data_IF_477152659517
#
_entry.id   IF_477152659517
#
_cell.length_a   1.000
_cell.length_b   1.000
_cell.length_c   1.000
_cell.angle_alpha   90.00
_cell.angle_beta   90.00
_cell.angle_gamma   90.00
#
_symmetry.space_group_name_H-M   'P 1'
#
loop_
_entity.id
_entity.type
_entity.pdbx_description
1 polymer ?
#
# COMPACT_ATOMS: atom_id res chain seq x y z
N UNK A 1 31.17 5.70 -35.69
CA UNK A 1 29.74 5.96 -34.73
C UNK A 1 29.66 5.09 -33.76
N UNK A 2 30.95 4.98 -32.94
CA UNK A 2 31.57 4.34 -31.79
C UNK A 2 31.11 5.59 -30.62
N UNK A 3 30.46 5.48 -29.55
CA UNK A 3 30.52 6.08 -28.39
C UNK A 3 29.48 6.17 -27.49
N UNK A 4 29.44 5.02 -26.18
CA UNK A 4 27.89 5.11 -25.13
C UNK A 4 27.43 4.15 -25.04
N UNK A 5 27.77 3.41 -25.03
CA UNK A 5 27.20 2.01 -24.15
C UNK A 5 27.42 1.74 -22.96
N UNK A 6 27.77 2.38 -22.10
CA UNK A 6 28.28 2.93 -20.54
C UNK A 6 27.65 3.81 -19.70
N UNK A 7 26.36 3.99 -19.80
CA UNK A 7 25.31 5.02 -19.28
C UNK A 7 24.34 4.07 -18.35
N UNK A 8 24.47 2.95 -18.77
CA UNK A 8 22.94 2.59 -17.88
C UNK A 8 23.60 1.85 -16.14
N UNK A 9 25.09 1.48 -16.15
CA UNK A 9 25.41 0.77 -14.99
C UNK A 9 25.05 -0.43 -15.23
N UNK A 10 25.09 -0.97 -15.97
CA UNK A 10 24.42 -2.51 -16.82
C UNK A 10 26.20 -2.44 -16.97
N UNK A 11 27.24 -2.87 -15.96
CA UNK A 11 28.53 -3.57 -16.14
C UNK A 11 27.82 -4.95 -16.07
N UNK A 12 28.00 -5.71 -17.43
CA UNK A 12 27.18 -6.93 -16.95
C UNK A 12 27.48 -7.93 -15.43
N UNK A 13 26.92 -8.01 -14.80
CA UNK A 13 26.69 -8.51 -13.90
C UNK A 13 24.96 -9.18 -13.84
N UNK A 14 25.15 -10.81 -13.03
CA UNK A 14 23.88 -11.32 -13.31
C UNK A 14 22.89 -10.78 -12.82
N UNK A 15 21.76 -10.69 -12.85
CA UNK A 15 20.37 -10.54 -12.59
C UNK A 15 20.18 -11.80 -11.37
N UNK A 16 20.38 -11.54 -10.17
CA UNK A 16 20.17 -12.70 -9.06
C UNK A 16 18.87 -12.98 -8.67
N UNK A 17 18.41 -14.00 -9.45
CA UNK A 17 16.89 -14.69 -9.06
C UNK A 17 17.53 -16.07 -8.36
N UNK A 18 17.93 -16.36 -7.14
CA UNK A 18 18.64 -17.19 -6.59
C UNK A 18 17.70 -17.85 -5.62
N UNK A 19 17.04 -18.75 -5.91
CA UNK A 19 16.52 -20.23 -4.59
C UNK A 19 15.28 -19.52 -4.28
N UNK A 20 14.13 -19.86 -5.06
CA UNK A 20 12.54 -20.40 -4.66
C UNK A 20 12.60 -20.83 -5.70
N UNK A 21 12.59 -21.22 -7.04
CA UNK A 21 11.74 -21.70 -8.08
C UNK A 21 11.59 -23.34 -8.18
N UNK A 22 10.86 -23.71 -8.25
CA UNK A 22 10.58 -25.12 -8.33
C UNK A 22 11.17 -25.73 -9.35
N UNK A 23 11.65 -27.13 -9.37
CA UNK A 23 12.16 -27.63 -10.68
C UNK A 23 11.57 -27.65 -12.33
N UNK A 24 10.48 -27.46 -11.59
CA UNK A 24 8.92 -27.15 -13.16
C UNK A 24 8.95 -26.12 -13.56
N UNK A 25 9.13 -24.52 -12.51
CA UNK A 25 9.28 -23.40 -13.02
C UNK A 25 10.77 -23.14 -13.94
N UNK A 26 11.83 -23.97 -13.13
CA UNK A 26 13.01 -23.92 -14.12
C UNK A 26 13.01 -24.85 -15.64
N UNK A 27 12.10 -25.36 -15.85
CA UNK A 27 11.68 -26.27 -16.98
C UNK A 27 10.89 -25.40 -17.80
N UNK A 28 10.08 -24.46 -17.19
CA UNK A 28 8.70 -23.49 -18.05
C UNK A 28 10.31 -22.31 -18.53
N UNK A 29 10.90 -21.65 -17.88
CA UNK A 29 11.72 -20.28 -17.99
C UNK A 29 12.97 -20.81 -18.60
N UNK A 30 13.03 -21.80 -18.69
CA UNK A 30 14.50 -23.14 -19.93
C UNK A 30 13.57 -23.16 -21.27
N UNK A 31 12.26 -23.47 -21.38
CA UNK A 31 11.56 -23.55 -21.99
C UNK A 31 11.48 -22.35 -23.32
N UNK A 32 11.57 -21.26 -22.20
CA UNK A 32 10.82 -19.79 -23.19
C UNK A 32 12.22 -18.98 -23.61
N UNK A 33 13.56 -19.85 -23.50
CA UNK A 33 14.68 -19.54 -23.57
C UNK A 33 15.67 -18.93 -22.54
N UNK A 34 15.50 -18.79 -21.28
CA UNK A 34 16.43 -18.19 -20.72
C UNK A 34 17.45 -19.56 -20.19
N UNK A 35 18.45 -19.61 -20.24
CA UNK A 35 19.79 -20.10 -20.32
C UNK A 35 20.20 -20.15 -18.58
N UNK A 36 20.58 -21.73 -18.48
CA UNK A 36 21.22 -21.63 -16.73
C UNK A 36 22.54 -21.65 -16.89
N UNK A 37 22.94 -20.16 -15.96
CA UNK A 37 24.70 -19.76 -15.66
C UNK A 37 24.52 -20.53 -13.91
N UNK A 38 26.00 -20.36 -13.47
CA UNK A 38 26.59 -21.00 -12.76
C UNK A 38 25.67 -20.96 -11.25
N UNK A 39 24.90 -19.34 -11.16
CA UNK A 39 24.29 -19.33 -9.92
C UNK A 39 23.21 -18.26 -10.17
N UNK A 40 22.28 -18.51 -11.62
CA UNK A 40 21.23 -17.98 -11.62
C UNK A 40 20.98 -17.92 -13.17
N UNK A 41 19.28 -17.87 -13.79
CA UNK A 41 19.19 -18.07 -15.23
C UNK A 41 19.37 -16.65 -15.70
N UNK A 42 20.42 -16.82 -17.07
CA UNK A 42 20.82 -15.89 -17.60
C UNK A 42 20.03 -15.83 -19.19
N UNK A 43 19.95 -14.62 -19.75
CA UNK A 43 19.93 -13.77 -21.12
C UNK A 43 20.75 -15.10 -22.06
N UNK A 44 20.58 -15.38 -23.37
CA UNK A 44 21.52 -15.46 -24.21
C UNK A 44 22.43 -14.21 -24.48
N UNK A 45 23.69 -14.60 -24.00
CA UNK A 45 24.46 -13.22 -24.44
C UNK A 45 24.46 -12.57 -26.02
N UNK A 46 23.96 -13.76 -26.68
CA UNK A 46 24.44 -13.26 -28.26
C UNK A 46 22.81 -13.06 -28.78
N UNK A 47 22.12 -12.40 -29.08
CA UNK A 47 20.71 -11.79 -29.85
C UNK A 47 19.57 -11.99 -29.16
N UNK A 48 19.42 -11.37 -27.83
CA UNK A 48 17.99 -11.00 -27.48
C UNK A 48 18.21 -9.37 -27.49
N UNK A 49 17.39 -9.15 -28.95
CA UNK A 49 16.85 -8.01 -29.37
C UNK A 49 15.25 -7.94 -28.60
N UNK A 50 14.93 -6.61 -28.09
CA UNK A 50 13.61 -5.47 -27.77
C UNK A 50 12.58 -6.55 -28.42
N UNK A 51 12.59 -7.42 -29.88
CA UNK A 51 11.74 -7.99 -30.72
C UNK A 51 11.31 -9.41 -29.62
N UNK A 52 12.51 -10.16 -29.41
CA UNK A 52 12.26 -11.53 -28.40
C UNK A 52 11.80 -10.91 -27.39
N UNK A 53 12.14 -10.06 -26.45
CA UNK A 53 11.16 -9.57 -25.42
C UNK A 53 9.44 -9.04 -25.60
N UNK A 54 9.09 -8.84 -26.58
CA UNK A 54 7.79 -8.51 -27.46
C UNK A 54 7.29 -9.67 -27.65
N UNK A 55 8.14 -10.65 -28.42
CA UNK A 55 7.33 -12.01 -28.97
C UNK A 55 6.87 -12.67 -27.45
N UNK A 56 7.80 -12.58 -26.54
CA UNK A 56 7.90 -13.38 -25.06
C UNK A 56 6.33 -12.75 -24.55
N UNK A 57 6.37 -11.65 -24.31
CA UNK A 57 5.38 -10.92 -24.42
C UNK A 57 3.97 -11.37 -24.91
N UNK A 58 4.05 -11.29 -26.17
CA UNK A 58 2.57 -11.78 -27.14
C UNK A 58 2.00 -13.14 -26.81
N UNK A 59 3.40 -13.54 -26.79
CA UNK A 59 3.00 -15.64 -26.26
C UNK A 59 2.53 -15.74 -25.33
N UNK A 60 2.75 -14.66 -24.14
CA UNK A 60 2.12 -15.06 -22.90
C UNK A 60 0.80 -14.16 -22.84
N UNK A 61 0.85 -13.36 -23.31
CA UNK A 61 -0.75 -12.80 -23.68
C UNK A 61 -1.63 -13.84 -24.36
N UNK A 62 -0.91 -14.16 -25.68
CA UNK A 62 -1.72 -15.22 -26.32
C UNK A 62 -1.89 -16.60 -25.52
N UNK A 63 -1.20 -16.90 -24.93
CA UNK A 63 -1.41 -18.36 -24.36
C UNK A 63 -2.20 -18.10 -22.81
N UNK A 64 -2.24 -16.65 -22.31
CA UNK A 64 -3.43 -16.15 -21.85
C UNK A 64 -4.92 -15.97 -21.92
N UNK A 65 -5.03 -15.68 -23.17
CA UNK A 65 -6.30 -15.59 -23.82
C UNK A 65 -6.73 -16.63 -24.36
N UNK A 66 -6.14 -18.05 -24.53
CA UNK A 66 -6.64 -19.25 -24.95
C UNK A 66 -6.90 -19.40 -23.81
N UNK A 67 -6.05 -19.87 -22.05
CA UNK A 67 -6.78 -20.04 -21.32
C UNK A 67 -8.13 -19.23 -20.65
N UNK A 68 -8.32 -18.44 -20.28
CA UNK A 68 -9.38 -17.61 -20.60
C UNK A 68 -10.61 -17.85 -21.31
N UNK A 69 -10.57 -18.46 -22.96
CA UNK A 69 -11.81 -19.05 -23.24
C UNK A 69 -11.68 -20.56 -23.23
N UNK A 70 -11.24 -21.46 -22.44
CA UNK A 70 -10.86 -23.04 -22.37
C UNK A 70 -11.66 -23.27 -21.14
N UNK A 71 -12.19 -22.21 -20.32
CA UNK A 71 -12.89 -22.70 -19.03
C UNK A 71 -14.14 -22.90 -18.87
N UNK A 72 -14.80 -23.35 -20.19
CA UNK A 72 -16.60 -23.38 -20.67
C UNK A 72 -16.98 -25.04 -20.72
N UNK A 73 -15.81 -25.85 -20.19
CA UNK A 73 -16.47 -27.36 -20.23
C UNK A 73 -15.94 -27.99 -19.30
N UNK A 74 -16.51 -28.88 -18.17
CA UNK A 74 -16.21 -30.23 -17.86
C UNK A 74 -16.44 -30.22 -16.76
N UNK A 75 -17.17 -31.07 -15.86
CA UNK A 75 -17.88 -31.25 -14.41
C UNK A 75 -16.94 -32.83 -14.03
N UNK A 76 -17.25 -32.57 -12.83
CA UNK A 76 -17.63 -33.39 -11.69
C UNK A 76 -16.83 -34.80 -11.78
N UNK A 77 -16.49 -35.77 -10.37
CA UNK A 77 -16.76 -36.45 -9.64
C UNK A 77 -15.57 -37.00 -8.73
N UNK A 78 -15.48 -37.15 -7.41
CA UNK A 78 -17.01 -37.63 -6.47
C UNK A 78 -16.11 -39.08 -5.61
N UNK A 79 -16.55 -38.85 -3.96
CA UNK A 79 -16.36 -39.44 -3.40
C UNK A 79 -15.12 -39.64 -2.44
N UNK A 80 -15.35 -39.21 -0.84
CA UNK A 80 -15.21 -39.74 0.47
C UNK A 80 -14.51 -41.36 0.55
N UNK A 81 -14.00 -41.42 1.90
CA UNK A 81 -13.78 -42.20 2.88
C UNK A 81 -13.14 -41.63 4.37
N UNK A 82 -13.74 -42.14 5.59
CA UNK A 82 -13.65 -41.66 6.56
C UNK A 82 -12.53 -42.24 7.40
N UNK A 83 -11.67 -41.31 8.75
CA UNK A 83 -11.57 -41.39 10.03
C UNK A 83 -11.37 -43.09 10.33
N UNK A 84 -10.14 -43.67 11.45
CA UNK A 84 -10.21 -43.75 12.67
C UNK A 84 -8.55 -43.55 13.47
N UNK A 85 -9.37 -43.58 14.74
CA UNK A 85 -8.31 -43.15 15.64
C UNK A 85 -7.27 -44.01 16.00
N UNK A 86 -6.41 -43.73 16.81
CA UNK A 86 -5.35 -44.42 18.36
C UNK A 86 -3.96 -44.42 18.44
N UNK A 87 -4.28 -43.25 19.40
CA UNK A 87 -3.01 -43.48 20.47
C UNK A 87 -2.29 -44.52 21.17
N UNK A 88 -1.88 -44.74 22.31
CA UNK A 88 -1.37 -43.92 23.38
C UNK A 88 0.21 -43.60 23.78
N UNK A 89 0.48 -42.92 24.84
CA UNK A 89 1.50 -42.96 25.65
C UNK A 89 3.38 -42.62 25.55
N UNK A 90 3.47 -41.37 26.73
CA UNK A 90 4.83 -40.76 27.16
C UNK A 90 5.69 -41.32 27.25
N UNK A 91 6.88 -40.91 27.41
CA UNK A 91 7.85 -40.79 28.73
C UNK A 91 8.83 -39.51 28.40
N UNK A 92 8.75 -38.57 29.86
CA UNK A 92 10.24 -37.80 29.92
C UNK A 92 10.73 -38.27 30.66
N UNK A 93 12.17 -37.89 30.33
CA UNK A 93 12.65 -37.20 31.67
C UNK A 93 13.72 -36.40 31.14
N UNK A 94 13.48 -34.84 31.80
CA UNK A 94 14.29 -34.26 32.83
C UNK A 94 15.76 -33.38 32.17
N UNK A 95 15.37 -32.38 33.02
CA UNK A 95 16.21 -31.06 33.08
C UNK A 95 17.80 -30.78 33.21
N UNK A 96 17.99 -30.40 32.84
CA UNK A 96 19.67 -29.56 33.39
C UNK A 96 19.62 -27.96 32.87
N UNK A 97 19.48 -27.11 33.81
CA UNK A 97 19.87 -25.93 33.48
C UNK A 97 21.34 -25.30 33.92
N UNK A 98 21.89 -24.94 33.30
CA UNK A 98 23.64 -24.01 33.19
C UNK A 98 23.10 -22.39 32.71
N UNK A 99 23.08 -21.66 33.90
CA UNK A 99 23.18 -20.48 33.35
C UNK A 99 24.42 -19.78 33.73
N UNK A 100 25.54 -19.32 32.55
CA UNK A 100 26.31 -18.61 32.61
C UNK A 100 26.16 -17.13 32.29
N UNK A 101 25.79 -16.15 32.54
CA UNK A 101 25.62 -14.80 32.21
C UNK A 101 26.82 -14.03 32.57
N UNK A 102 27.27 -13.68 31.39
CA UNK A 102 28.50 -12.84 31.03
C UNK A 102 27.85 -11.45 31.08
N UNK A 103 28.65 -10.80 31.94
CA UNK A 103 28.35 -9.31 32.27
C UNK A 103 29.18 -8.47 31.53
N UNK A 104 29.28 -8.27 30.11
CA UNK A 104 29.83 -7.10 29.29
C UNK A 104 28.63 -6.71 28.09
N UNK A 105 27.56 -6.73 28.34
CA UNK A 105 26.77 -6.27 27.23
C UNK A 105 26.83 -4.86 27.64
N UNK A 106 27.29 -4.20 26.54
CA UNK A 106 27.60 -3.04 26.18
C UNK A 106 26.19 -2.68 25.34
N UNK A 107 25.42 -1.50 25.47
CA UNK A 107 23.93 -1.38 24.74
C UNK A 107 24.44 -1.29 23.09
N UNK A 108 23.69 -2.36 22.47
CA UNK A 108 23.88 -2.48 21.05
C UNK A 108 23.60 -1.01 20.28
N UNK A 109 24.57 -0.84 20.03
CA UNK A 109 23.58 0.30 18.75
C UNK A 109 23.11 -0.28 17.52
N UNK A 110 21.88 0.05 17.62
CA UNK A 110 21.07 -0.50 16.13
C UNK A 110 21.07 -0.23 14.78
N UNK A 111 21.87 -0.91 14.11
CA UNK A 111 22.23 -0.71 12.87
C UNK A 111 20.74 -0.39 11.90
N UNK A 112 20.97 0.38 11.05
CA UNK A 112 19.55 0.81 9.98
C UNK A 112 19.35 -0.42 9.09
N UNK A 113 20.19 -1.35 8.84
CA UNK A 113 20.03 -2.78 8.96
C UNK A 113 18.82 -4.12 9.56
N UNK A 114 19.28 -3.88 10.62
CA UNK A 114 19.08 -4.26 11.93
C UNK A 114 17.25 -3.57 12.25
N UNK A 115 17.47 -2.26 12.19
CA UNK A 115 15.86 -1.49 12.19
C UNK A 115 15.02 -1.78 11.17
N UNK A 116 15.17 -1.91 9.70
CA UNK A 116 14.77 -2.36 8.97
C UNK A 116 14.06 -4.03 8.63
N UNK A 117 14.85 -4.57 9.40
CA UNK A 117 14.48 -6.23 8.90
C UNK A 117 13.32 -6.27 10.57
N UNK A 118 13.69 -5.22 11.48
CA UNK A 118 12.77 -5.87 12.42
C UNK A 118 11.68 -5.07 12.22
N UNK A 119 11.18 -4.01 11.36
CA UNK A 119 10.30 -3.46 10.50
C UNK A 119 9.09 -4.81 9.80
N UNK A 120 9.95 -5.48 8.76
CA UNK A 120 9.54 -6.23 8.30
C UNK A 120 9.15 -7.19 8.85
N UNK A 121 9.60 -7.89 9.50
CA UNK A 121 9.03 -8.36 11.34
C UNK A 121 7.78 -8.67 11.62
N UNK A 122 8.12 -6.94 12.01
CA UNK A 122 6.56 -6.43 12.68
C UNK A 122 5.20 -6.52 11.72
N UNK A 123 5.48 -6.20 10.89
CA UNK A 123 4.67 -5.77 9.39
C UNK A 123 4.15 -6.92 9.09
N UNK A 124 4.88 -7.91 8.96
CA UNK A 124 4.60 -9.70 8.50
C UNK A 124 3.78 -9.84 9.90
N UNK A 125 3.80 -9.91 10.91
CA UNK A 125 3.07 -10.33 12.04
C UNK A 125 2.31 -9.71 12.30
N UNK A 126 1.73 -8.26 12.34
CA UNK A 126 0.64 -7.39 12.72
C UNK A 126 -0.58 -7.61 11.61
N UNK A 127 -0.13 -8.28 10.19
CA UNK A 127 -1.36 -8.17 9.09
C UNK A 127 -2.10 -8.95 9.27
N UNK A 128 -1.79 -10.41 10.28
CA UNK A 128 -2.70 -11.46 10.68
C UNK A 128 -3.71 -11.18 11.64
N UNK A 129 -3.30 -9.66 12.19
CA UNK A 129 -4.75 -9.24 13.05
C UNK A 129 -5.89 -8.97 12.16
N UNK A 130 -6.38 -8.66 10.86
CA UNK A 130 -6.99 -8.51 9.61
C UNK A 130 -7.74 -10.12 9.60
N UNK A 131 -7.01 -11.00 9.75
CA UNK A 131 -7.55 -12.40 9.70
C UNK A 131 -8.54 -13.11 10.57
N UNK A 132 -8.51 -12.04 12.01
CA UNK A 132 -9.69 -12.62 13.23
C UNK A 132 -11.21 -12.47 12.54
N UNK A 133 -11.49 -13.66 13.13
CA UNK A 133 -13.25 -13.74 12.27
C UNK A 133 -13.81 -12.82 12.73
N UNK A 134 -13.65 -12.31 14.46
CA UNK A 134 -14.56 -11.88 15.56
C UNK A 134 -14.55 -10.19 14.80
N UNK A 135 -13.24 -10.44 14.67
CA UNK A 135 -12.77 -8.44 14.44
C UNK A 135 -13.27 -8.10 12.55
N UNK A 136 -13.06 -9.21 11.82
CA UNK A 136 -13.96 -8.95 10.63
C UNK A 136 -15.58 -8.65 10.76
N UNK A 137 -16.03 -9.33 11.60
CA UNK A 137 -17.36 -9.44 11.91
C UNK A 137 -18.14 -7.89 12.35
N UNK A 138 -17.22 -7.58 13.49
CA UNK A 138 -17.19 -5.85 14.12
C UNK A 138 -16.86 -5.27 12.78
N UNK A 139 -16.11 -5.37 11.92
CA UNK A 139 -15.91 -4.68 10.89
C UNK A 139 -16.62 -4.43 9.68
N UNK A 140 -17.41 -5.34 9.04
CA UNK A 140 -18.40 -5.88 8.27
C UNK A 140 -19.88 -5.00 9.23
N UNK A 141 -20.10 -5.51 10.72
CA UNK A 141 -21.12 -4.48 11.27
C UNK A 141 -21.13 -2.76 10.98
N UNK A 142 -19.73 -2.01 10.07
CA UNK A 142 -20.11 -1.21 10.66
C UNK A 142 -19.92 -0.61 8.73
N UNK A 143 -19.69 -1.41 7.94
CA UNK A 143 -19.94 -1.27 6.72
C UNK A 143 -21.33 -0.83 6.34
N UNK A 144 -22.01 -0.18 5.37
CA UNK A 144 -23.30 -0.37 4.10
C UNK A 144 -23.16 -1.15 3.42
N UNK A 145 -22.98 -2.04 3.96
CA UNK A 145 -22.14 -3.37 2.63
C UNK A 145 -23.84 -3.64 1.36
N UNK A 146 -24.73 -3.55 1.74
CA UNK A 146 -26.04 -3.67 1.21
C UNK A 146 -25.95 -2.57 -0.05
N UNK A 147 -25.66 -1.63 0.95
CA UNK A 147 -25.76 -0.19 -0.22
C UNK A 147 -24.71 0.14 -0.88
N UNK A 148 -23.48 0.05 -0.80
CA UNK A 148 -22.40 -0.08 -1.33
C UNK A 148 -22.32 -1.05 -2.63
N UNK A 149 -22.65 -2.49 -2.37
CA UNK A 149 -23.24 -3.48 -3.28
C UNK A 149 -24.40 -2.79 -4.22
N UNK A 150 -25.26 -2.73 -3.98
CA UNK A 150 -26.45 -2.09 -5.07
C UNK A 150 -25.76 -1.06 -5.71
N UNK A 151 -24.92 -0.03 -5.17
CA UNK A 151 -24.38 1.41 -5.59
C UNK A 151 -23.42 0.88 -6.76
N UNK A 152 -22.61 -0.38 -6.62
CA UNK A 152 -21.54 -0.94 -7.92
C UNK A 152 -22.37 -2.16 -8.06
N UNK A 153 -23.76 -2.72 -8.37
CA UNK A 153 -24.08 -3.24 -9.26
C UNK A 153 -24.94 -2.54 -10.24
N UNK A 154 -25.07 -0.89 -10.03
CA UNK A 154 -25.96 -0.14 -10.78
C UNK A 154 -24.79 0.59 -11.39
N UNK A 155 -23.74 1.13 -11.35
CA UNK A 155 -22.52 1.74 -11.81
C UNK A 155 -22.01 0.32 -12.67
N UNK A 156 -22.04 -1.05 -12.68
CA UNK A 156 -21.47 -1.82 -13.57
C UNK A 156 -22.25 -1.69 -14.69
N UNK A 157 -23.79 -1.92 -14.63
CA UNK A 157 -24.33 -2.09 -15.33
C UNK A 157 -24.61 -0.71 -16.16
N UNK A 158 -24.41 0.63 -15.55
CA UNK A 158 -24.07 1.49 -16.82
C UNK A 158 -22.41 1.64 -17.48
N UNK A 159 -21.66 1.74 -16.69
CA UNK A 159 -20.59 1.19 -17.64
C UNK A 159 -20.52 -0.17 -18.45
N UNK A 160 -21.20 -1.21 -18.66
CA UNK A 160 -21.46 -2.18 -19.80
C UNK A 160 -22.10 -1.50 -20.54
N UNK A 161 -22.94 -0.57 -20.44
CA UNK A 161 -23.69 0.40 -21.42
C UNK A 161 -22.99 1.20 -22.42
N UNK A 162 -21.88 1.64 -21.79
CA UNK A 162 -20.96 2.38 -22.40
C UNK A 162 -19.86 2.06 -22.50
N UNK A 163 -19.35 0.82 -22.41
CA UNK A 163 -17.92 0.20 -22.86
C UNK A 163 -18.46 -1.12 -23.08
N UNK A 164 -18.66 -1.95 -23.70
CA UNK A 164 -18.65 -3.34 -23.87
C UNK A 164 -17.66 -4.19 -23.91
N UNK A 165 -16.42 -3.93 -23.60
CA UNK A 165 -15.22 -4.86 -23.99
C UNK A 165 -14.70 -4.78 -23.01
N UNK A 166 -14.57 -4.00 -21.42
CA UNK A 166 -14.45 -4.17 -20.10
C UNK A 166 -14.16 -5.14 -19.30
N UNK A 167 -12.62 -5.39 -18.78
CA UNK A 167 -13.08 -6.98 -17.91
C UNK A 167 -13.22 -6.37 -16.45
N UNK A 168 -14.19 -5.09 -16.12
CA UNK A 168 -14.59 -4.90 -14.41
C UNK A 168 -15.35 -6.32 -14.48
N UNK A 169 -15.64 -6.16 -12.65
CA UNK A 169 -16.66 -7.27 -12.35
C UNK A 169 -17.03 -6.23 -11.37
N UNK A 170 -18.00 -6.56 -10.93
CA UNK A 170 -19.03 -5.94 -9.89
C UNK A 170 -18.35 -5.47 -8.67
N UNK A 171 -16.67 -6.88 -8.11
CA UNK A 171 -15.96 -6.62 -7.23
C UNK A 171 -15.43 -5.37 -7.09
N UNK A 172 -14.45 -4.99 -8.23
CA UNK A 172 -13.93 -3.90 -8.38
C UNK A 172 -14.48 -2.28 -8.47
N UNK A 173 -15.59 -2.46 -8.77
CA UNK A 173 -16.74 -1.16 -8.38
C UNK A 173 -17.16 -1.02 -6.86
N UNK A 174 -17.30 -2.08 -6.24
CA UNK A 174 -17.48 -2.80 -5.22
C UNK A 174 -16.10 -1.87 -3.80
N UNK A 175 -15.14 -2.35 -4.56
CA UNK A 175 -13.50 -1.35 -4.26
C UNK A 175 -13.52 0.04 -4.09
N UNK A 176 -14.20 0.30 -5.07
CA UNK A 176 -14.11 2.12 -5.43
C UNK A 176 -15.24 3.03 -4.64
N UNK A 177 -16.09 1.92 -4.32
CA UNK A 177 -17.43 2.21 -3.34
C UNK A 177 -17.09 2.44 -1.98
N UNK A 178 -16.38 1.39 -1.47
CA UNK A 178 -15.62 1.06 -0.30
C UNK A 178 -14.43 2.00 -0.17
N UNK A 179 -14.13 2.51 -0.97
CA UNK A 179 -12.57 3.92 -0.96
C UNK A 179 -13.73 4.80 -0.56
N UNK A 180 -14.76 5.20 -1.42
CA UNK A 180 -14.95 6.61 -1.20
C UNK A 180 -15.93 6.76 -0.01
N UNK A 181 -16.86 5.82 0.28
CA UNK A 181 -17.44 5.94 1.61
C UNK A 181 -16.59 6.04 2.79
N UNK A 182 -15.40 5.31 2.43
CA UNK A 182 -14.41 4.99 4.01
C UNK A 182 -13.77 6.97 4.29
N UNK A 183 -13.51 7.01 3.06
CA UNK A 183 -12.86 8.45 3.52
C UNK A 183 -14.22 9.85 3.63
N UNK A 184 -15.20 9.78 2.86
CA UNK A 184 -16.12 10.51 2.68
C UNK A 184 -17.09 10.40 4.14
N UNK A 185 -17.11 9.25 4.33
CA UNK A 185 -18.52 9.17 5.83
C UNK A 185 -18.09 8.47 6.71
N UNK A 186 -16.73 7.41 6.76
CA UNK A 186 -16.22 6.51 7.79
C UNK A 186 -14.98 7.45 8.74
N UNK A 187 -14.44 7.77 8.06
CA UNK A 187 -13.12 7.94 8.68
C UNK A 187 -12.42 9.79 8.46
N UNK A 188 -11.73 10.44 9.38
CA UNK A 188 -11.33 11.32 9.80
C UNK A 188 -9.98 11.94 9.67
N UNK A 189 -9.62 12.38 8.89
CA UNK A 189 -8.44 13.22 9.27
C UNK A 189 -7.97 13.90 10.38
N UNK A 190 -6.59 13.60 10.91
CA UNK A 190 -6.39 14.49 11.99
C UNK A 190 -5.01 15.17 11.81
N UNK A 191 -4.74 16.48 11.95
CA UNK A 191 -3.71 16.97 11.77
C UNK A 191 -3.28 17.47 12.95
N UNK A 192 -4.50 18.43 13.94
CA UNK A 192 -4.77 18.44 14.97
C UNK A 192 -5.96 18.10 15.48
N UNK A 193 -6.00 18.01 17.01
CA UNK A 193 -7.45 18.26 17.27
C UNK A 193 -8.29 19.20 17.76
N UNK A 194 -9.31 19.19 17.96
CA UNK A 194 -10.17 20.60 18.35
C UNK A 194 -10.05 20.48 19.88
N UNK A 195 -9.60 21.29 20.96
CA UNK A 195 -10.03 21.39 21.80
C UNK A 195 -11.07 21.04 22.36
N UNK A 196 -11.28 19.71 23.15
CA UNK A 196 -13.01 19.30 23.82
C UNK A 196 -13.14 20.16 24.64
N UNK A 197 -12.93 21.65 25.46
CA UNK A 197 -13.38 22.69 26.09
C UNK A 197 -13.99 23.63 25.37
N UNK A 198 -13.41 24.06 24.30
CA UNK A 198 -13.68 25.29 23.83
C UNK A 198 -14.00 25.03 22.04
N UNK A 199 -13.78 23.80 21.89
CA UNK A 199 -13.88 23.38 20.30
C UNK A 199 -12.92 24.11 19.58
N UNK A 200 -11.69 25.08 20.39
CA UNK A 200 -10.82 25.94 19.33
C UNK A 200 -9.82 24.85 19.04
N UNK A 201 -8.86 26.03 18.22
CA UNK A 201 -7.47 25.33 17.84
C UNK A 201 -6.51 24.60 19.24
N UNK A 202 -5.80 23.68 18.00
CA UNK A 202 -4.36 23.63 19.11
C UNK A 202 -3.35 23.19 18.47
N UNK A 203 -2.19 23.20 19.51
CA UNK A 203 -1.21 23.21 18.84
C UNK A 203 -0.39 22.03 19.25
N UNK A 204 0.69 21.00 18.61
CA UNK A 204 1.38 20.29 18.86
C UNK A 204 2.52 20.57 19.69
N UNK A 205 2.39 19.97 21.29
CA UNK A 205 3.49 19.96 22.23
C UNK A 205 3.78 18.87 22.16
N UNK A 206 4.96 18.42 23.21
CA UNK A 206 5.91 17.54 23.85
C UNK A 206 4.80 16.31 24.00
N UNK A 207 5.26 15.14 23.76
CA UNK A 207 4.12 13.80 24.03
C UNK A 207 3.89 13.52 25.22
N UNK A 208 2.77 13.13 25.34
CA UNK A 208 2.19 12.26 26.76
C UNK A 208 2.19 11.35 27.13
N UNK A 209 2.55 10.95 27.95
CA UNK A 209 2.64 9.47 28.39
C UNK A 209 1.62 8.43 27.93
N UNK A 210 1.54 7.54 27.31
CA UNK A 210 0.78 6.29 27.22
C UNK A 210 -0.22 6.03 28.54
N UNK A 211 -1.15 6.04 28.66
CA UNK A 211 -2.02 5.21 29.65
C UNK A 211 -2.18 4.08 30.03
N UNK A 212 -2.65 2.63 30.46
CA UNK A 212 -2.90 1.65 30.46
C UNK A 212 -3.55 1.08 29.25
N UNK A 213 -4.75 2.00 29.30
CA UNK A 213 -5.90 1.41 28.00
C UNK A 213 -4.90 2.28 27.00
N UNK A 214 -4.35 3.09 26.71
CA UNK A 214 -3.64 3.28 25.54
C UNK A 214 -2.64 1.94 24.95
N UNK A 215 -1.43 1.27 26.07
CA UNK A 215 -1.01 0.22 25.47
C UNK A 215 -2.14 -0.91 25.14
N UNK A 216 -2.94 -1.13 26.15
CA UNK A 216 -4.15 -2.02 25.68
C UNK A 216 -4.28 -1.92 24.30
N UNK A 217 -4.49 -0.81 23.58
CA UNK A 217 -4.71 -0.81 22.29
C UNK A 217 -4.26 -0.35 20.93
N UNK A 218 -2.55 -0.85 21.68
CA UNK A 218 -1.66 -0.74 20.86
C UNK A 218 -1.07 0.15 20.43
N UNK A 219 -1.28 1.85 21.34
CA UNK A 219 -0.68 3.17 21.30
C UNK A 219 0.14 3.80 22.50
N UNK A 220 1.32 3.46 21.73
CA UNK A 220 2.84 3.55 22.30
C UNK A 220 3.32 5.22 22.44
N UNK A 221 2.18 5.54 21.70
CA UNK A 221 2.88 6.98 21.44
C UNK A 221 1.49 8.28 21.16
N UNK A 222 1.34 8.91 22.81
CA UNK A 222 0.49 9.57 22.58
C UNK A 222 0.74 11.30 22.27
N UNK A 223 0.24 11.69 20.91
CA UNK A 223 0.30 13.07 20.74
C UNK A 223 -0.51 14.00 21.84
N UNK A 224 -0.01 14.85 22.16
CA UNK A 224 -0.36 16.30 22.84
C UNK A 224 -0.96 17.42 22.10
N UNK A 225 -2.10 17.57 21.63
CA UNK A 225 -2.88 18.89 21.21
C UNK A 225 -3.03 19.67 22.46
N UNK A 226 -2.29 20.21 22.38
CA UNK A 226 -2.34 21.66 23.18
C UNK A 226 -3.70 23.22 23.12
N UNK A 227 -4.31 23.28 24.10
CA UNK A 227 -5.10 24.39 23.71
C UNK A 227 -4.62 25.56 24.81
N UNK A 228 -4.27 26.71 23.99
CA UNK A 228 -3.38 27.73 25.03
C UNK A 228 -4.56 28.44 25.41
N UNK A 229 -5.74 28.66 24.43
CA UNK A 229 -6.99 29.63 25.38
C UNK A 229 -7.49 28.96 26.81
N UNK A 230 -7.67 27.58 26.69
CA UNK A 230 -8.13 26.88 27.68
C UNK A 230 -7.17 26.27 28.83
N UNK A 231 -5.63 26.46 28.60
CA UNK A 231 -4.97 25.96 29.11
C UNK A 231 -5.00 24.38 29.45
N UNK A 232 -5.08 23.60 28.25
CA UNK A 232 -5.72 22.33 28.38
C UNK A 232 -4.96 21.23 26.96
N UNK A 233 -4.36 20.11 28.02
CA UNK A 233 -3.96 19.34 26.91
C UNK A 233 -5.27 18.08 26.18
N UNK A 234 -5.14 18.17 25.13
CA UNK A 234 -5.67 16.93 24.46
C UNK A 234 -5.03 15.85 23.90
N UNK A 235 -5.62 14.52 24.46
CA UNK A 235 -4.59 13.82 23.92
C UNK A 235 -5.05 13.20 22.69
N UNK A 236 -3.72 12.76 21.67
CA UNK A 236 -4.36 12.20 20.52
C UNK A 236 -3.27 10.73 20.59
N UNK A 237 -3.96 9.64 21.30
CA UNK A 237 -3.35 8.29 20.99
C UNK A 237 -3.14 7.65 19.85
N UNK A 238 -2.07 7.06 18.71
CA UNK A 238 -1.55 6.99 17.70
C UNK A 238 -1.76 5.25 18.23
N UNK A 239 -3.13 5.19 17.84
CA UNK A 239 -3.54 3.47 17.79
C UNK A 239 -2.76 2.36 16.80
N UNK A 240 -2.45 1.36 17.09
CA UNK A 240 -2.41 0.68 15.97
C UNK A 240 -3.34 -0.67 16.03
N UNK A 241 -4.02 -0.86 17.20
CA UNK A 241 -5.07 -1.94 17.12
C UNK A 241 -6.43 -1.63 16.30
N UNK A 242 -6.93 -2.37 14.87
CA UNK A 242 -7.81 -1.98 14.17
C UNK A 242 -9.11 -2.04 14.63
N UNK A 243 -9.42 -2.46 15.86
CA UNK A 243 -10.79 -2.85 16.33
C UNK A 243 -10.77 -1.35 16.58
N UNK A 244 -10.00 -0.55 17.52
CA UNK A 244 -10.31 0.78 18.61
C UNK A 244 -10.23 1.92 16.80
N UNK A 245 -10.13 1.79 16.03
CA UNK A 245 -9.93 2.32 15.02
C UNK A 245 -11.52 2.47 14.26
N UNK A 246 -12.26 1.32 14.87
CA UNK A 246 -13.34 0.98 14.50
C UNK A 246 -14.17 2.09 15.23
N UNK A 247 -13.94 2.67 16.49
CA UNK A 247 -14.85 3.45 17.44
C UNK A 247 -13.99 5.14 16.90
N UNK A 248 -13.05 4.96 17.00
CA UNK A 248 -12.19 6.49 17.10
C UNK A 248 -12.60 7.29 15.45
N UNK A 249 -12.65 6.31 14.18
CA UNK A 249 -12.77 6.67 13.34
C UNK A 249 -12.34 7.60 12.58
N UNK A 250 -10.52 7.96 13.21
CA UNK A 250 -9.91 9.17 12.79
C UNK A 250 -8.41 8.63 13.05
N UNK A 251 -7.59 9.48 12.36
CA UNK A 251 -6.24 9.46 12.55
C UNK A 251 -5.56 10.23 11.14
N UNK A 252 -4.23 9.64 10.98
CA UNK A 252 -3.39 9.86 9.73
C UNK A 252 -3.49 8.49 8.83
N UNK A 253 -2.33 8.49 7.93
CA UNK A 253 -1.99 7.52 7.19
C UNK A 253 -1.54 6.28 7.71
N UNK A 254 -1.26 6.46 8.83
CA UNK A 254 -1.11 4.76 9.58
C UNK A 254 -2.73 3.86 9.55
N UNK A 255 -3.07 5.25 10.43
CA UNK A 255 -4.85 4.46 11.21
C UNK A 255 -5.42 4.19 9.86
N UNK A 256 -5.72 5.31 9.07
CA UNK A 256 -6.44 5.11 7.41
C UNK A 256 -6.10 3.81 6.81
N UNK A 257 -4.76 3.36 6.53
CA UNK A 257 -4.59 2.42 5.74
C UNK A 257 -4.61 1.05 6.94
N UNK A 258 -4.38 0.83 7.95
CA UNK A 258 -4.73 -0.12 9.06
C UNK A 258 -6.24 -0.58 9.33
N UNK A 259 -7.10 0.77 9.29
CA UNK A 259 -8.78 0.30 9.26
C UNK A 259 -8.93 0.02 7.98
N UNK A 260 -8.70 0.39 6.59
CA UNK A 260 -9.23 0.54 5.30
C UNK A 260 -8.75 -1.26 5.00
N UNK A 261 -7.59 -1.29 5.17
CA UNK A 261 -6.80 -2.56 4.76
C UNK A 261 -7.70 -3.78 5.75
N UNK A 262 -8.31 -3.85 6.62
CA UNK A 262 -9.39 -4.50 7.76
C UNK A 262 -10.63 -4.80 7.23
N UNK A 263 -10.95 -3.63 6.70
CA UNK A 263 -12.40 -3.59 6.01
C UNK A 263 -12.46 -4.43 4.25
N UNK A 264 -11.42 -4.53 3.73
CA UNK A 264 -10.88 -4.71 2.70
C UNK A 264 -11.02 -6.21 3.04
N UNK A 265 -10.12 -7.41 4.26
CA UNK A 265 -10.47 -8.42 4.56
C UNK A 265 -11.58 -8.82 4.81
N UNK A 266 -12.23 -7.82 5.34
CA UNK A 266 -13.73 -8.32 6.08
C UNK A 266 -14.80 -8.27 5.19
N UNK A 267 -14.68 -7.94 3.84
CA UNK A 267 -15.70 -7.58 3.13
C UNK A 267 -15.31 -8.77 2.46
N UNK A 268 -14.22 -9.80 1.99
CA UNK A 268 -13.55 -10.52 1.64
C UNK A 268 -12.65 -10.71 0.37
N UNK A 269 -12.01 -9.39 0.25
CA UNK A 269 -11.13 -9.37 -0.79
C UNK A 269 -9.70 -10.06 -0.62
N UNK A 270 -8.72 -10.13 -1.04
CA UNK A 270 -7.61 -10.40 -0.97
C UNK A 270 -6.80 -8.83 -1.05
N UNK A 271 -6.00 -8.40 0.39
CA UNK A 271 -5.84 -7.38 0.51
C UNK A 271 -4.21 -7.56 1.07
N UNK A 272 -3.19 -6.39 0.57
CA UNK A 272 -2.01 -6.36 1.33
C UNK A 272 -1.38 -5.16 1.93
N UNK A 273 -1.46 -4.97 2.96
CA UNK A 273 -0.64 -3.58 3.95
C UNK A 273 0.68 -3.00 2.93
N UNK A 274 0.59 -1.85 2.47
CA UNK A 274 1.77 -1.83 1.80
C UNK A 274 2.60 -0.67 2.70
N UNK A 275 3.87 -0.82 2.77
CA UNK A 275 4.60 -0.23 4.01
C UNK A 275 5.65 0.64 2.91
N UNK A 276 5.97 1.85 2.40
CA UNK A 276 6.87 2.84 1.52
C UNK A 276 7.47 2.83 3.11
N UNK A 277 9.00 2.68 3.47
CA UNK A 277 10.27 3.38 4.14
C UNK A 277 10.54 4.92 3.88
N UNK A 278 9.31 5.36 3.21
CA UNK A 278 9.71 7.19 3.23
C UNK A 278 8.36 7.98 3.96
N UNK A 279 7.93 7.14 4.97
CA UNK A 279 6.85 7.35 5.71
C UNK A 279 5.57 7.66 5.25
N UNK A 280 4.84 6.88 4.27
CA UNK A 280 4.04 6.27 3.62
C UNK A 280 3.27 5.09 4.12
N UNK A 281 1.76 5.15 4.04
CA UNK A 281 1.25 3.54 4.40
C UNK A 281 0.28 3.64 3.02
N UNK A 282 -0.14 2.42 2.52
CA UNK A 282 -1.68 2.15 1.70
C UNK A 282 -2.23 0.33 1.66
N UNK A 283 -2.78 0.44 0.91
CA UNK A 283 -3.54 -0.76 0.62
C UNK A 283 -3.39 -1.57 -0.97
N UNK A 284 -3.03 -2.51 -0.93
CA UNK A 284 -3.18 -3.57 -2.47
C UNK A 284 -4.52 -4.39 -2.18
N UNK A 285 -5.45 -4.30 -3.37
CA UNK A 285 -6.26 -5.13 -3.33
C UNK A 285 -6.13 -6.15 -4.36
N UNK A 286 -6.49 -7.24 -4.87
CA UNK A 286 -6.38 -8.20 -5.70
C UNK A 286 -7.26 -8.22 -6.86
N UNK A 287 -7.53 -8.09 -8.00
CA UNK A 287 -8.61 -7.53 -8.91
C UNK A 287 -8.62 -9.22 -9.26
N UNK A 288 -9.29 -10.21 -9.05
CA UNK A 288 -9.73 -11.52 -10.57
C UNK A 288 -10.32 -11.55 -11.38
N UNK A 289 -10.60 -10.33 -11.69
CA UNK A 289 -11.23 -9.77 -13.25
C UNK A 289 -9.93 -9.21 -14.09
N UNK A 290 -9.59 -8.65 -13.65
CA UNK A 290 -8.08 -7.80 -14.16
C UNK A 290 -6.63 -9.25 -13.86
N UNK A 291 -7.03 -9.61 -13.11
CA UNK A 291 -5.63 -10.86 -12.36
C UNK A 291 -4.43 -10.27 -12.38
N UNK A 292 -4.57 -9.47 -11.60
CA UNK A 292 -3.12 -8.01 -10.96
C UNK A 292 -4.02 -7.41 -9.63
N UNK A 293 -2.95 -7.15 -9.01
CA UNK A 293 -2.54 -6.06 -7.87
C UNK A 293 -3.29 -4.82 -8.26
N UNK A 294 -4.36 -3.99 -7.90
CA UNK A 294 -4.41 -2.94 -7.58
C UNK A 294 -4.59 -1.99 -6.91
N UNK A 295 -3.25 -1.19 -6.56
CA UNK A 295 -3.12 0.20 -5.56
C UNK A 295 -4.10 0.73 -5.12
N UNK A 296 -4.83 0.86 -4.07
CA UNK A 296 -5.79 1.20 -3.39
C UNK A 296 -5.13 2.61 -1.97
N UNK A 297 -4.85 3.92 -2.21
CA UNK A 297 -4.42 5.14 -0.88
C UNK A 297 -6.17 5.36 -0.66
N UNK A 298 -6.55 5.05 0.11
CA UNK A 298 -7.84 5.49 1.28
C UNK A 298 -7.87 7.05 1.81
N UNK A 299 -6.44 7.30 2.24
CA UNK A 299 -6.42 8.77 2.20
C UNK A 299 -6.61 10.19 1.44
N UNK A 300 -6.41 9.49 -0.03
CA UNK A 300 -6.72 9.84 -1.41
C UNK A 300 -8.03 9.53 -2.02
N UNK A 301 -8.46 8.45 -1.76
CA UNK A 301 -9.58 7.93 -2.35
C UNK A 301 -9.27 7.84 -3.99
N UNK A 302 -8.22 7.26 -4.23
CA UNK A 302 -7.55 6.88 -5.28
C UNK A 302 -7.11 5.56 -5.11
N UNK A 303 -7.88 4.83 -6.43
CA UNK A 303 -7.74 3.23 -7.23
C UNK A 303 -6.58 3.71 -8.14
N UNK A 304 -6.09 2.38 -8.73
CA UNK A 304 -5.03 2.02 -9.84
C UNK A 304 -3.60 3.35 -10.46
N UNK A 305 -3.69 4.17 -9.04
CA UNK A 305 -2.74 5.50 -9.83
C UNK A 305 -1.21 4.93 -9.16
N UNK A 306 -0.90 4.12 -9.36
CA UNK A 306 0.86 3.84 -8.20
C UNK A 306 2.00 4.53 -8.68
N UNK A 307 1.96 5.39 -9.73
CA UNK A 307 2.58 6.66 -9.60
C UNK A 307 2.57 8.04 -9.00
N UNK A 308 1.55 8.03 -8.10
CA UNK A 308 0.64 9.05 -7.37
C UNK A 308 1.96 9.65 -6.56
N UNK A 309 2.96 8.62 -6.15
CA UNK A 309 3.62 9.57 -4.81
C UNK A 309 4.82 9.44 -5.69
N UNK A 310 5.85 8.79 -6.37
CA UNK A 310 6.64 9.51 -7.38
C UNK A 310 6.43 10.64 -8.15
N UNK A 311 5.48 10.47 -9.03
CA UNK A 311 5.32 11.41 -10.15
C UNK A 311 4.44 12.89 -10.22
N UNK A 312 3.13 12.45 -8.85
CA UNK A 312 1.89 12.96 -8.36
C UNK A 312 2.90 13.84 -7.49
N UNK A 313 3.26 13.63 -5.88
CA UNK A 313 3.65 13.78 -5.07
C UNK A 313 5.39 14.55 -5.16
N UNK A 314 6.69 13.67 -6.41
CA UNK A 314 7.64 13.92 -6.15
C UNK A 314 8.24 13.22 -5.48
N UNK A 315 7.73 12.46 -4.30
CA UNK A 315 8.52 11.47 -3.87
C UNK A 315 10.18 10.58 -4.10
N UNK A 316 10.87 11.10 -3.23
CA UNK A 316 12.07 10.38 -4.07
C UNK A 316 12.22 8.83 -2.69
N UNK A 317 11.46 8.02 -4.15
CA UNK A 317 11.24 6.23 -2.94
C UNK A 317 12.85 5.21 -2.55
N UNK A 318 12.38 4.57 -2.23
CA UNK A 318 13.33 3.49 -1.40
C UNK A 318 13.05 2.04 -1.41
N UNK A 319 12.43 2.18 -0.14
CA UNK A 319 11.55 0.57 -0.36
C UNK A 319 10.11 0.62 -0.22
N UNK A 320 9.61 -0.30 -0.78
CA UNK A 320 8.15 -0.42 -0.92
C UNK A 320 7.89 -1.88 -0.68
N UNK A 321 7.48 -2.29 0.39
CA UNK A 321 6.99 -3.74 0.48
C UNK A 321 5.08 -3.83 1.01
N UNK A 322 5.14 -5.21 0.28
CA UNK A 322 3.28 -5.32 0.60
C UNK A 322 3.81 -6.83 1.76
N UNK A 323 2.41 -6.55 2.67
CA UNK A 323 2.35 -7.78 3.22
C UNK A 323 1.05 -8.51 3.62
N UNK A 324 0.48 -9.73 3.25
CA UNK A 324 -0.54 -10.11 3.63
C UNK A 324 -0.69 -11.67 4.18
N UNK A 325 -2.15 -12.01 4.23
CA UNK A 325 -2.21 -13.35 5.11
C UNK A 325 -1.14 -14.17 4.24
N UNK A 326 -1.11 -14.20 3.06
CA UNK A 326 -0.20 -15.17 2.05
C UNK A 326 1.32 -15.19 2.09
N UNK A 327 1.70 -13.81 1.62
CA UNK A 327 2.62 -13.47 1.07
C UNK A 327 3.31 -12.26 1.72
N UNK A 328 5.06 -11.39 1.72
CA UNK A 328 5.72 -10.67 1.74
C UNK A 328 5.96 -10.22 0.12
N UNK A 329 6.11 -9.25 -0.50
CA UNK A 329 6.26 -9.11 -1.94
C UNK A 329 7.07 -7.22 -1.44
N UNK A 330 8.39 -7.77 -2.10
CA UNK A 330 8.56 -5.56 -2.78
C UNK A 330 8.45 -5.58 -3.93
N UNK A 331 7.25 -4.58 -4.14
CA UNK A 331 6.40 -4.38 -4.81
C UNK A 331 7.06 -2.76 -4.99
N UNK A 332 8.03 -2.48 -4.55
CA UNK A 332 8.85 -0.97 -5.05
C UNK A 332 8.74 -0.68 -6.67
N UNK A 333 9.11 -1.53 -7.71
CA UNK A 333 8.94 -1.59 -8.62
C UNK A 333 7.37 -1.26 -9.39
N UNK A 334 6.73 -1.41 -8.90
CA UNK A 334 5.34 -1.35 -9.31
C UNK A 334 4.95 0.70 -9.18
N UNK A 335 5.94 1.29 -8.28
CA UNK A 335 5.18 2.43 -7.95
C UNK A 335 6.30 3.53 -8.19
N UNK A 336 7.28 3.04 -8.84
CA UNK A 336 8.71 4.10 -9.52
C UNK A 336 8.25 3.60 -11.42
N UNK A 337 8.39 4.67 -11.80
CA UNK A 337 8.62 4.50 -13.37
C UNK A 337 10.71 4.79 -13.48
N UNK A 338 11.06 5.51 -12.48
CA UNK A 338 12.76 6.18 -12.58
C UNK A 338 13.45 4.70 -11.81
N UNK A 339 13.60 3.79 -12.13
CA UNK A 339 14.41 2.70 -11.07
C UNK A 339 16.11 3.10 -11.04
N UNK A 340 16.28 3.50 -12.14
CA UNK A 340 17.35 3.98 -11.92
C UNK A 340 18.24 5.02 -10.99
N UNK A 341 17.08 5.91 -10.82
CA UNK A 341 17.30 7.13 -9.65
C UNK A 341 16.80 6.45 -8.59
N UNK A 342 16.05 5.54 -8.21
CA UNK A 342 16.09 4.60 -7.15
C UNK A 342 16.72 3.89 -5.98
N UNK A 343 17.50 3.07 -7.31
CA UNK A 343 18.57 2.08 -7.24
C UNK A 343 19.59 2.34 -6.04
N UNK A 344 20.21 3.72 -6.44
CA UNK A 344 21.18 4.79 -5.14
C UNK A 344 20.58 4.90 -3.86
N UNK A 345 19.12 5.08 -3.18
CA UNK A 345 18.67 5.32 -2.60
C UNK A 345 18.61 3.70 -1.56
N UNK A 346 18.52 2.86 -2.03
CA UNK A 346 18.39 1.88 -1.40
C UNK A 346 19.98 1.25 -0.70
N UNK A 347 19.85 2.03 0.55
CA UNK A 347 20.65 1.57 1.06
C UNK A 347 20.84 1.05 2.66
N UNK A 348 19.75 0.82 3.13
CA UNK A 348 19.13 0.25 4.23
C UNK A 348 19.70 -1.29 4.43
N UNK A 349 19.05 -1.63 3.41
CA UNK A 349 19.37 -3.43 3.88
C UNK A 349 20.35 -3.63 2.18
N UNK A 350 21.13 -4.93 2.53
CA UNK A 350 21.22 -5.38 0.60
C UNK A 350 20.27 -6.49 0.40
N UNK A 351 20.15 -6.07 -0.96
CA UNK A 351 19.26 -6.68 -1.94
C UNK A 351 19.46 -8.15 -1.70
N UNK A 352 20.68 -8.62 -1.38
CA UNK A 352 20.54 -10.35 -1.00
C UNK A 352 19.98 -10.80 -0.19
N UNK A 353 20.19 -9.62 1.23
CA UNK A 353 19.24 -9.58 2.66
C UNK A 353 17.89 -9.85 2.48
N UNK A 354 17.63 -8.61 1.93
CA UNK A 354 16.05 -8.17 1.97
C UNK A 354 15.37 -9.77 1.23
N UNK A 355 15.94 -9.90 -0.06
CA UNK A 355 15.52 -11.20 -0.96
C UNK A 355 14.92 -12.55 -0.06
N UNK A 356 16.30 -12.57 0.65
CA UNK A 356 16.24 -13.77 1.45
C UNK A 356 15.52 -13.50 2.38
N UNK A 357 15.37 -12.56 3.17
CA UNK A 357 14.51 -12.74 4.45
C UNK A 357 12.93 -12.56 3.76
N UNK A 358 12.83 -12.11 2.54
CA UNK A 358 11.02 -12.23 2.39
C UNK A 358 10.99 -14.06 1.87
N UNK A 359 11.62 -14.61 0.76
CA UNK A 359 11.71 -15.79 0.75
C UNK A 359 11.59 -16.85 2.13
N UNK A 360 11.98 -16.63 2.77
CA UNK A 360 12.09 -16.96 4.39
C UNK A 360 10.98 -16.80 4.80
N UNK A 361 10.44 -15.63 5.05
CA UNK A 361 9.17 -15.02 5.57
C UNK A 361 7.68 -15.78 4.34
N UNK A 362 8.35 -15.78 3.70
CA UNK A 362 6.96 -16.42 2.72
C UNK A 362 6.91 -17.98 2.96
N UNK A 363 8.30 -18.66 3.09
CA UNK A 363 8.29 -20.23 2.95
C UNK A 363 7.42 -20.66 4.32
N UNK A 364 7.73 -19.50 5.57
CA UNK A 364 7.00 -19.71 6.84
C UNK A 364 5.27 -19.46 6.68
N UNK A 365 5.28 -18.84 6.07
CA UNK A 365 4.01 -18.51 5.55
C UNK A 365 2.89 -19.47 4.75
N UNK A 366 3.91 -19.73 3.64
CA UNK A 366 2.70 -20.33 3.30
C UNK A 366 3.02 -22.31 3.24
N UNK A 367 3.54 -22.45 4.53
CA UNK A 367 3.49 -24.31 4.71
C UNK A 367 2.43 -25.08 5.06
N UNK A 368 1.24 -23.72 5.62
CA UNK A 368 -0.22 -24.37 6.02
C UNK A 368 -1.37 -24.48 4.31
N UNK A 369 -0.23 -23.69 3.39
CA UNK A 369 -1.30 -23.46 2.27
C UNK A 369 -1.85 -24.85 1.59
N UNK A 370 -2.65 -24.68 0.58
CA UNK A 370 -2.87 -26.05 -0.13
C UNK A 370 -2.02 -26.00 -1.42
N UNK A 371 -1.37 -27.22 -2.14
CA UNK A 371 -0.75 -27.26 -3.41
C UNK A 371 -1.19 -26.16 -4.41
N UNK A 372 -2.45 -26.21 -4.54
CA UNK A 372 -3.72 -25.61 -5.35
C UNK A 372 -2.90 -24.05 -5.27
N UNK A 373 -3.28 -23.39 -3.97
CA UNK A 373 -2.93 -22.33 -3.81
C UNK A 373 -1.85 -21.62 -3.57
N UNK A 374 -0.96 -22.93 -3.68
CA UNK A 374 0.70 -22.46 -3.82
C UNK A 374 0.85 -22.02 -5.11
N UNK A 375 0.43 -23.25 -6.11
CA UNK A 375 0.49 -22.62 -7.72
C UNK A 375 0.00 -21.41 -8.41
N UNK A 376 -1.53 -20.69 -7.63
CA UNK A 376 -2.47 -19.90 -7.88
C UNK A 376 -1.16 -18.44 -7.27
N UNK A 377 -0.67 -18.69 -6.38
CA UNK A 377 0.60 -17.13 -6.30
C UNK A 377 1.62 -16.67 -6.56
N UNK A 378 1.77 -18.36 -7.33
CA UNK A 378 3.49 -18.46 -8.29
C UNK A 378 2.86 -18.05 -9.42
N UNK A 379 1.75 -18.27 -10.18
CA UNK A 379 1.35 -18.05 -11.36
C UNK A 379 1.09 -16.13 -11.06
N UNK A 380 0.60 -15.48 -10.28
CA UNK A 380 0.53 -13.88 -9.99
C UNK A 380 1.82 -13.46 -9.38
N UNK A 381 2.83 -14.10 -9.14
CA UNK A 381 4.29 -13.62 -8.82
C UNK A 381 4.69 -13.44 -10.14
N UNK A 382 4.54 -14.15 -10.99
CA UNK A 382 4.75 -14.17 -12.44
C UNK A 382 4.52 -13.03 -13.36
N UNK A 383 3.60 -12.34 -12.94
CA UNK A 383 2.62 -11.57 -14.18
C UNK A 383 3.18 -10.29 -13.02
N UNK A 384 3.01 -10.49 -11.88
CA UNK A 384 3.91 -8.80 -11.01
C UNK A 384 5.12 -8.73 -11.49
N UNK A 385 6.28 -9.91 -11.36
CA UNK A 385 7.76 -9.62 -11.95
C UNK A 385 7.39 -9.21 -13.17
N UNK A 386 6.87 -9.35 -14.11
CA UNK A 386 6.26 -9.39 -15.70
C UNK A 386 6.49 -7.45 -15.65
N UNK A 387 5.51 -7.06 -14.55
CA UNK A 387 4.65 -5.47 -14.69
C UNK A 387 6.04 -5.22 -13.73
N UNK A 388 6.93 -5.49 -12.95
CA UNK A 388 8.63 -4.61 -12.19
C UNK A 388 9.25 -4.38 -13.26
N UNK A 389 9.38 -5.19 -14.08
CA UNK A 389 10.54 -5.63 -15.31
C UNK A 389 10.25 -4.44 -16.29
N UNK A 390 8.91 -3.82 -16.45
CA UNK A 390 8.08 -3.08 -17.50
C UNK A 390 7.39 -1.77 -16.59
N UNK A 391 8.74 -0.57 -16.50
CA UNK A 391 8.50 0.88 -15.97
C UNK A 391 7.02 1.19 -16.56
N UNK A 392 6.74 2.37 -15.93
CA UNK A 392 4.89 2.56 -16.71
C UNK A 392 5.80 3.61 -17.31
N UNK A 393 5.01 4.32 -18.52
CA UNK A 393 4.96 5.60 -19.04
C UNK A 393 4.22 6.29 -18.23
N UNK A 394 4.53 7.60 -17.51
CA UNK A 394 3.56 8.25 -16.93
C UNK A 394 3.14 9.27 -17.80
N UNK A 395 1.29 9.15 -17.41
CA UNK A 395 0.83 10.03 -18.37
C UNK A 395 0.43 11.51 -17.91
N UNK A 396 1.43 12.56 -18.27
CA UNK A 396 0.30 14.45 -17.73
C UNK A 396 -1.16 14.35 -17.70
N UNK A 397 -1.66 14.89 -16.54
CA UNK A 397 -2.80 14.90 -15.93
C UNK A 397 -3.52 14.31 -15.38
N UNK A 398 -3.04 12.72 -15.10
CA UNK A 398 -3.67 11.73 -14.43
C UNK A 398 -3.54 11.35 -13.03
N UNK A 399 -2.45 12.23 -12.81
CA UNK A 399 -1.75 12.07 -11.11
C UNK A 399 -1.92 13.64 -10.66
N UNK A 400 -2.73 13.64 -9.79
CA UNK A 400 -2.96 14.95 -9.03
C UNK A 400 -1.90 15.12 -8.15
N UNK A 401 -2.14 15.81 -7.16
CA UNK A 401 -1.08 16.40 -6.16
C UNK A 401 -1.54 15.61 -4.87
N UNK A 402 -1.02 15.47 -4.08
CA UNK A 402 -1.35 15.52 -2.91
C UNK A 402 -2.38 15.77 -1.48
N UNK A 403 -3.88 15.14 -1.69
CA UNK A 403 -5.12 15.90 -0.57
C UNK A 403 -4.76 15.92 0.86
N UNK A 404 -3.95 14.59 1.37
CA UNK A 404 -3.80 14.65 2.90
C UNK A 404 -2.91 15.20 3.67
N UNK A 405 -2.69 15.27 5.13
CA UNK A 405 -1.77 16.28 5.52
C UNK A 405 -1.66 18.09 5.61
N UNK A 406 -0.42 18.44 6.10
CA UNK A 406 -1.03 20.16 6.43
C UNK A 406 -0.39 20.73 5.40
N UNK A 407 -0.59 21.76 4.88
CA UNK A 407 0.17 22.42 4.05
C UNK A 407 1.90 22.62 4.08
N UNK A 408 2.13 22.80 5.29
CA UNK A 408 3.75 22.85 6.14
C UNK A 408 4.16 21.56 5.61
N UNK A 409 3.28 20.27 5.86
CA UNK A 409 3.86 18.59 5.96
C UNK A 409 4.61 18.80 3.98
N UNK A 410 3.04 19.48 3.30
CA UNK A 410 3.43 19.42 1.59
C UNK A 410 4.82 19.71 1.14
N UNK A 411 4.58 21.11 1.79
CA UNK A 411 5.66 21.98 1.23
C UNK A 411 7.13 21.40 1.95
N UNK A 412 7.40 21.01 3.02
CA UNK A 412 8.53 20.75 4.26
C UNK A 412 9.06 19.58 3.18
N UNK A 413 8.43 18.75 2.31
CA UNK A 413 8.66 17.68 1.60
C UNK A 413 8.63 17.86 -0.14
N UNK A 414 8.61 19.49 -0.37
CA UNK A 414 8.64 19.58 -1.89
C UNK A 414 7.76 19.05 -2.50
N UNK A 415 6.79 18.88 -1.95
CA UNK A 415 5.11 18.15 -2.69
C UNK A 415 4.21 18.96 -3.20
N UNK A 416 4.47 20.60 -3.05
CA UNK A 416 3.75 21.75 -3.72
C UNK A 416 4.90 22.55 -3.61
N UNK A 417 5.37 23.51 -5.03
CA UNK A 417 6.18 24.31 -5.45
C UNK A 417 5.53 25.92 -4.70
N UNK A 418 6.55 26.81 -4.32
CA UNK A 418 6.14 27.99 -3.55
C UNK A 418 5.64 28.68 -4.18
N UNK A 419 5.80 28.70 -5.79
CA UNK A 419 5.28 29.46 -7.00
C UNK A 419 4.04 29.25 -6.95
N UNK A 420 2.80 28.76 -6.58
CA UNK A 420 1.58 28.82 -6.76
C UNK A 420 1.10 29.48 -5.31
N UNK A 421 2.13 30.08 -4.35
CA UNK A 421 1.47 30.63 -3.50
C UNK A 421 1.15 31.94 -3.60
N UNK A 422 1.85 32.69 -4.83
CA UNK A 422 1.77 33.75 -5.23
C UNK A 422 0.25 34.18 -6.34
N UNK A 423 -0.09 32.80 -6.65
CA UNK A 423 -1.29 32.74 -7.89
C UNK A 423 -2.62 32.79 -6.84
N UNK A 424 -2.59 32.15 -5.44
CA UNK A 424 -3.64 31.89 -4.88
C UNK A 424 -4.00 33.06 -3.91
N UNK A 425 -3.04 34.41 -3.82
CA UNK A 425 -3.23 35.39 -2.82
C UNK A 425 -3.73 36.21 -3.79
N UNK A 426 -3.58 36.60 -5.11
CA UNK A 426 -3.76 37.20 -6.21
C UNK A 426 -5.20 37.33 -6.84
N UNK A 427 -6.04 36.12 -6.41
CA UNK A 427 -7.17 36.20 -6.55
C UNK A 427 -8.39 36.52 -5.39
N UNK A 428 -7.52 36.54 -4.31
CA UNK A 428 -8.23 36.64 -3.04
C UNK A 428 -8.57 39.22 -2.65
N UNK A 429 -7.47 39.57 -3.46
CA UNK A 429 -7.62 40.84 -3.46
C UNK A 429 -7.95 41.44 -4.61
N UNK A 430 -8.59 40.97 -5.26
CA UNK A 430 -9.27 41.58 -6.57
C UNK A 430 -10.96 41.60 -5.94
N UNK A 431 -11.66 41.15 -5.07
CA UNK A 431 -12.77 41.73 -4.33
C UNK A 431 -13.03 42.05 -3.44
N UNK A 432 -11.86 42.84 -2.44
CA UNK A 432 -11.97 43.85 -1.87
C UNK A 432 -11.38 45.61 -2.41
N UNK A 433 -10.84 45.47 -3.55
CA UNK A 433 -10.91 46.74 -4.39
C UNK A 433 -12.18 47.59 -5.61
N UNK A 434 -13.80 46.57 -5.41
CA UNK A 434 -14.89 46.77 -6.01
C UNK A 434 -15.89 47.44 -5.47
N UNK A 435 -15.21 47.22 -4.06
CA UNK A 435 -16.11 48.54 -2.95
C UNK A 435 -15.61 49.53 -2.41
N UNK A 436 -15.15 50.53 -3.16
CA UNK A 436 -15.05 51.83 -2.79
C UNK A 436 -14.70 52.87 -4.21
N UNK A 437 -15.69 52.50 -5.16
CA UNK A 437 -16.21 53.44 -6.06
C UNK A 437 -17.28 53.53 -6.72
N UNK A 438 -18.35 53.14 -5.76
CA UNK A 438 -19.51 53.62 -5.83
C UNK A 438 -20.25 54.53 -4.53
N UNK A 439 -19.91 55.59 -4.35
CA UNK A 439 -20.57 56.72 -3.73
C UNK A 439 -20.14 57.68 -3.87
N UNK A 440 -20.57 58.38 -5.00
CA UNK A 440 -20.78 60.32 -5.10
C UNK A 440 -21.32 60.11 -6.48
N UNK A 441 -22.52 61.30 -6.73
CA UNK A 441 -23.55 61.98 -7.24
C UNK A 441 -24.41 61.25 -6.96
N UNK A 442 -25.49 62.01 -6.50
CA UNK A 442 -26.01 63.42 -6.59
C UNK A 442 -26.97 63.78 -5.67
N UNK A 443 -27.13 64.63 -4.78
CA UNK A 443 -28.27 65.21 -4.16
C UNK A 443 -28.28 67.04 -3.97
N UNK A 444 -28.73 67.70 -5.10
CA UNK A 444 -28.87 68.67 -4.58
C UNK A 444 -30.83 69.36 -5.44
N UNK A 445 -31.08 70.72 -5.53
CA UNK A 445 -30.83 71.45 -4.62
C UNK A 445 -32.43 71.56 -3.89
N UNK A 446 -32.51 72.47 -2.75
CA UNK A 446 -32.90 73.98 -3.13
C UNK A 446 -33.38 74.35 -1.78
N UNK A 447 -32.87 75.63 -1.03
CA UNK A 447 -33.22 76.91 -0.74
C UNK A 447 -34.04 76.57 1.09
N UNK A 448 -33.99 77.23 1.86
CA UNK A 448 -33.91 79.12 1.79
C UNK A 448 -33.21 79.56 3.41
N UNK A 449 -32.86 80.71 2.96
CA UNK A 449 -33.31 82.11 4.23
C UNK A 449 -32.37 81.92 5.52
N UNK A 450 -31.80 83.10 6.11
CA UNK A 450 -31.78 83.64 6.93
C UNK A 450 -30.65 83.03 8.30
#
# INVERSE_FOLDING_TARGET
>A
MRKNISLFGLKTKPFSLDCCLSEELLNVLLKWGLKRGETCLVFPKDDTSIKQLHKIRDLVTGERNIRLNGSNTTEMSGSSRRVTDMQPVAHRPSRTLDSNQDPTAQPAVMTFESIFLKTLQSNFLHVMVYENPSLQKKALACIPIQELSRNAHEKLIQARKMDRGHALNEQDILLLELLNWFKCDFFQWVNNLPCSKCGGQTESKENLSPSEDDLRWDASRVENHFCNHCQFSNRFPRYNNPEKLLETRRGRCGEWSNCFTLFCRAVGFEARYIWDATDHVWTEVYSSSQQRWLHCDPCENVCDKPLLYEMGWGKKLSYIIAFSKDEVVDVTWRYSCKHEDLLPRRTQVKEAVLRETINNLNKVRQQSLTEGRRRELLERIIVELVEFISPKTPKPGELGGRVSGSVAWRVARGEIALEVFNASIGDHFRILSLWSSCSLLTLGPQSREI
#
